data_IF_552762260007
#
_entry.id   IF_552762260007
#
_cell.length_a   1.000
_cell.length_b   1.000
_cell.length_c   1.000
_cell.angle_alpha   90.00
_cell.angle_beta   90.00
_cell.angle_gamma   90.00
#
_symmetry.space_group_name_H-M   'P 1'
#
loop_
_entity.id
_entity.type
_entity.pdbx_description
1 polymer ?
#
# COMPACT_ATOMS: atom_id res chain seq x y z
N UNK A 1 -17.71 1.96 9.32
CA UNK A 1 -16.89 1.96 10.71
C UNK A 1 -15.16 1.77 10.21
N UNK A 2 -14.53 2.85 10.10
CA UNK A 2 -13.27 1.71 9.93
C UNK A 2 -12.56 2.03 11.48
N UNK A 3 -11.78 0.13 11.31
CA UNK A 3 -11.37 0.05 12.45
C UNK A 3 -9.79 0.42 12.40
N UNK A 4 -8.71 1.45 12.87
CA UNK A 4 -7.85 1.35 12.66
C UNK A 4 -7.09 0.97 14.09
N UNK A 5 -6.12 -0.21 14.02
CA UNK A 5 -5.54 -0.67 15.38
C UNK A 5 -4.05 0.19 14.86
N UNK A 6 -3.51 1.14 15.87
CA UNK A 6 -2.11 1.39 15.54
C UNK A 6 -1.13 0.35 16.20
N UNK A 7 -0.24 -0.10 16.23
CA UNK A 7 0.74 -0.76 16.73
C UNK A 7 1.84 0.00 16.18
N UNK A 8 2.67 0.40 17.17
CA UNK A 8 4.09 0.88 17.29
C UNK A 8 4.97 -0.11 16.12
N UNK A 9 5.85 0.38 15.41
CA UNK A 9 6.66 -0.71 14.29
C UNK A 9 5.90 -0.79 13.08
N UNK A 10 6.74 0.29 11.87
CA UNK A 10 6.59 0.15 10.61
C UNK A 10 4.97 -0.18 10.10
N UNK A 11 4.10 -0.71 10.84
CA UNK A 11 2.71 -1.30 10.36
C UNK A 11 1.50 -0.68 9.92
N UNK A 12 1.25 0.40 9.19
CA UNK A 12 -0.16 1.12 9.47
C UNK A 12 -1.70 -0.33 8.58
N UNK A 13 -1.87 -0.81 9.86
CA UNK A 13 -2.63 -1.84 9.28
C UNK A 13 -4.39 -1.07 9.11
N UNK A 14 -4.70 -0.93 8.08
CA UNK A 14 -6.01 -0.63 7.81
C UNK A 14 -6.98 -1.43 6.98
N UNK A 15 -7.83 -2.15 7.87
CA UNK A 15 -8.78 -2.48 7.27
C UNK A 15 -10.62 -1.74 7.03
N UNK A 16 -10.89 -1.84 5.89
CA UNK A 16 -11.61 -1.77 4.95
C UNK A 16 -12.94 -2.97 4.87
N UNK A 17 -13.28 -3.33 6.37
CA UNK A 17 -14.47 -4.22 6.21
C UNK A 17 -13.95 -5.65 7.93
N UNK A 18 -15.53 -6.11 7.75
CA UNK A 18 -14.85 -7.37 8.89
C UNK A 18 -14.11 -8.19 7.98
N UNK A 19 -13.27 -8.62 8.92
CA UNK A 19 -12.04 -9.59 8.49
C UNK A 19 -12.45 -11.86 8.98
N UNK A 20 -13.50 -11.72 7.95
CA UNK A 20 -14.06 -13.01 7.78
C UNK A 20 -13.78 -13.14 6.72
N UNK A 21 -12.66 -14.14 6.49
CA UNK A 21 -12.17 -15.27 5.25
C UNK A 21 -11.03 -15.06 4.84
N UNK A 22 -11.19 -13.63 3.74
CA UNK A 22 -10.11 -13.69 2.56
C UNK A 22 -9.98 -12.32 2.80
N UNK A 23 -9.07 -11.67 3.15
CA UNK A 23 -8.48 -10.39 3.02
C UNK A 23 -7.37 -10.49 1.81
N UNK A 24 -7.07 -9.23 1.37
CA UNK A 24 -5.86 -9.15 0.23
C UNK A 24 -4.83 -8.37 0.87
N UNK A 25 -3.62 -8.37 1.42
CA UNK A 25 -2.53 -7.75 1.78
C UNK A 25 -1.87 -6.73 0.63
N UNK A 26 -2.27 -5.44 0.62
CA UNK A 26 -1.23 -4.31 0.16
C UNK A 26 -0.36 -4.40 0.54
N UNK A 27 1.12 -4.47 -0.27
CA UNK A 27 2.07 -3.74 0.32
C UNK A 27 2.72 -2.74 -0.98
N UNK A 28 2.37 -1.19 -0.45
CA UNK A 28 2.99 -0.23 -1.37
C UNK A 28 4.41 0.33 -0.79
N UNK A 29 5.22 0.50 -2.20
CA UNK A 29 6.73 1.62 -1.88
C UNK A 29 6.48 2.50 -3.15
N UNK A 30 6.91 3.88 -1.97
CA UNK A 30 7.16 4.92 -3.22
C UNK A 30 9.03 5.01 -2.92
N UNK A 31 9.58 5.28 -4.22
CA UNK A 31 10.62 5.89 -4.12
C UNK A 31 11.16 7.62 -4.47
N UNK A 32 11.43 7.71 -4.07
CA UNK A 32 12.34 9.37 -4.17
C UNK A 32 13.72 9.59 -4.73
N UNK A 33 14.17 10.07 -5.33
CA UNK A 33 15.88 9.96 -5.70
C UNK A 33 15.90 11.43 -6.63
N UNK A 34 16.43 12.44 -5.38
CA UNK A 34 16.71 13.65 -6.04
C UNK A 34 15.93 14.42 -6.42
N UNK A 35 15.84 15.95 -6.13
CA UNK A 35 15.03 17.19 -6.71
C UNK A 35 16.12 18.03 -7.74
N UNK A 36 15.80 18.26 -9.31
CA UNK A 36 14.17 17.17 -9.43
C UNK A 36 14.74 15.84 -9.89
N UNK A 37 14.07 14.86 -10.11
CA UNK A 37 15.12 13.11 -9.68
C UNK A 37 13.26 12.68 -9.91
N UNK A 38 13.81 11.39 -10.51
CA UNK A 38 12.62 10.10 -11.16
C UNK A 38 12.19 9.69 -9.81
N UNK A 39 10.72 9.73 -9.08
CA UNK A 39 9.90 9.38 -8.30
C UNK A 39 9.22 8.21 -9.06
N UNK A 40 8.60 7.19 -8.35
CA UNK A 40 7.72 6.66 -8.95
C UNK A 40 7.02 5.66 -7.56
N UNK A 41 5.89 4.63 -7.53
CA UNK A 41 5.54 3.89 -7.13
C UNK A 41 5.81 2.80 -7.00
N UNK A 42 5.84 1.83 -6.38
CA UNK A 42 5.18 0.45 -6.68
C UNK A 42 4.60 -0.17 -5.67
N UNK A 43 3.90 -1.46 -6.05
CA UNK A 43 3.43 -2.59 -4.85
C UNK A 43 2.89 -3.87 -5.45
N UNK A 44 1.89 -4.37 -4.38
CA UNK A 44 1.55 -5.71 -4.93
C UNK A 44 0.71 -6.21 -3.65
N UNK A 45 -0.31 -6.93 -4.25
CA UNK A 45 -1.19 -7.58 -3.96
C UNK A 45 -1.14 -9.10 -3.42
N UNK A 46 -1.41 -9.59 -2.68
CA UNK A 46 -1.28 -10.63 -1.77
C UNK A 46 -2.92 -11.48 -1.30
N UNK A 47 -3.03 -12.51 -1.52
CA UNK A 47 -3.90 -13.16 -0.77
C UNK A 47 -3.26 -13.65 0.78
N UNK A 48 -4.18 -13.80 1.59
CA UNK A 48 -4.13 -14.10 2.92
C UNK A 48 -2.99 -15.57 2.89
N UNK A 49 -2.75 -16.37 2.02
CA UNK A 49 -1.57 -17.28 1.83
C UNK A 49 -0.50 -17.00 1.07
N UNK A 50 -0.36 -15.55 1.07
CA UNK A 50 0.75 -15.09 0.55
C UNK A 50 1.21 -15.20 -0.90
N UNK A 51 -0.35 -15.64 -2.06
CA UNK A 51 -0.34 -15.99 -3.37
C UNK A 51 0.08 -14.28 -3.90
N UNK A 52 0.99 -14.51 -4.87
CA UNK A 52 0.90 -13.07 -6.00
C UNK A 52 -1.04 -12.98 -6.27
N UNK A 53 -1.48 -11.35 -6.29
CA UNK A 53 -2.29 -11.66 -7.01
C UNK A 53 -2.35 -10.33 -8.22
N UNK A 54 -1.84 -9.37 -7.86
CA UNK A 54 -1.35 -8.41 -8.41
C UNK A 54 -0.48 -7.30 -8.56
N UNK A 55 0.01 -6.70 -9.27
CA UNK A 55 1.33 -5.47 -9.12
C UNK A 55 1.02 -4.47 -9.96
N UNK A 56 1.28 -3.14 -9.53
CA UNK A 56 1.54 -1.82 -10.22
C UNK A 56 3.21 -1.27 -10.35
N UNK A 57 3.64 -1.01 -10.91
CA UNK A 57 4.64 0.32 -10.78
C UNK A 57 4.00 1.62 -11.74
N UNK A 58 3.94 2.63 -11.12
CA UNK A 58 3.57 4.14 -11.50
C UNK A 58 5.13 5.17 -11.44
N UNK A 59 5.21 6.07 -12.55
CA UNK A 59 5.83 6.81 -12.78
C UNK A 59 5.52 8.21 -11.85
N UNK A 60 5.73 8.90 -10.72
CA UNK A 60 5.43 9.72 -10.19
C UNK A 60 6.27 10.95 -10.45
N UNK A 61 5.76 12.28 -10.57
CA UNK A 61 6.85 13.46 -10.36
C UNK A 61 6.44 14.37 -8.99
N UNK A 62 6.36 13.65 -8.17
CA UNK A 62 6.05 13.88 -6.41
C UNK A 62 6.59 13.62 -5.55
N UNK A 63 6.86 14.49 -4.44
CA UNK A 63 7.47 13.42 -2.99
C UNK A 63 6.83 13.25 -2.41
N UNK A 64 5.15 13.22 -2.56
CA UNK A 64 4.15 12.21 -2.26
C UNK A 64 4.06 10.73 -3.21
N UNK A 65 5.58 10.15 -3.23
CA UNK A 65 5.52 9.18 -3.64
C UNK A 65 4.81 7.58 -3.28
N UNK A 66 5.15 7.33 -1.92
CA UNK A 66 4.35 6.93 -1.17
C UNK A 66 2.67 6.94 -0.80
N UNK A 67 2.91 7.88 -0.67
CA UNK A 67 0.99 7.94 -0.58
C UNK A 67 0.52 7.81 -1.91
N UNK A 68 0.66 8.01 -3.43
CA UNK A 68 0.48 7.73 -4.36
C UNK A 68 0.03 5.81 -4.74
N UNK A 69 1.42 5.78 -4.28
CA UNK A 69 1.09 4.31 -4.52
C UNK A 69 0.26 3.68 -3.60
N UNK A 70 0.47 4.26 -2.23
CA UNK A 70 -0.50 3.35 -1.55
C UNK A 70 -2.44 3.51 -2.09
N UNK A 71 -2.38 4.92 -2.57
CA UNK A 71 -3.97 5.47 -3.26
C UNK A 71 -4.21 4.45 -4.50
N UNK A 72 -3.22 4.32 -5.49
CA UNK A 72 -2.90 3.20 -6.61
C UNK A 72 -3.33 1.67 -6.19
N UNK A 73 -2.45 1.58 -5.27
CA UNK A 73 -2.79 0.02 -4.41
C UNK A 73 -4.06 -0.70 -4.41
N UNK A 74 -4.98 0.58 -3.61
CA UNK A 74 -6.18 0.98 -2.95
C UNK A 74 -7.09 0.52 -4.09
N UNK A 75 -7.17 1.28 -4.83
CA UNK A 75 -7.43 1.26 -6.45
C UNK A 75 -7.84 0.44 -7.25
N UNK A 76 -6.57 -0.58 -7.72
CA UNK A 76 -6.48 -1.62 -8.15
C UNK A 76 -7.18 -2.85 -7.25
N UNK A 77 -6.91 -2.86 -5.97
CA UNK A 77 -7.66 -3.82 -4.98
C UNK A 77 -9.18 -3.64 -5.09
N UNK A 78 -9.72 -2.34 -5.21
CA UNK A 78 -10.74 -2.40 -5.59
C UNK A 78 -11.60 -2.99 -6.96
N UNK A 79 -10.74 -2.66 -8.11
CA UNK A 79 -11.73 -2.42 -8.88
C UNK A 79 -10.99 -4.48 -9.70
N UNK A 80 -9.85 -4.88 -8.68
CA UNK A 80 -10.08 -6.68 -8.56
C UNK A 80 -11.52 -6.82 -7.41
N UNK A 81 -12.49 -6.37 -7.47
CA UNK A 81 -13.57 -6.74 -6.59
C UNK A 81 -12.97 -7.08 -4.74
N UNK A 82 -11.85 -6.65 -4.49
CA UNK A 82 -11.15 -6.88 -3.20
C UNK A 82 -12.11 -5.96 -2.04
N UNK A 83 -12.83 -6.40 -1.23
CA UNK A 83 -13.16 -5.56 -0.26
C UNK A 83 -12.50 -5.74 1.31
N UNK A 84 -12.01 -6.60 1.50
CA UNK A 84 -10.97 -6.81 2.54
C UNK A 84 -9.43 -6.62 2.58
N UNK A 85 -8.76 -5.41 3.07
CA UNK A 85 -7.68 -5.27 2.44
C UNK A 85 -7.24 -4.87 3.87
N UNK A 86 -5.69 -5.69 3.47
CA UNK A 86 -4.91 -4.91 5.21
C UNK A 86 -3.16 -4.02 4.16
N UNK A 87 -3.28 -3.29 4.33
CA UNK A 87 -1.97 -2.24 4.00
C UNK A 87 -1.22 -2.55 4.96
N UNK A 88 0.33 -2.59 4.30
CA UNK A 88 1.84 -2.61 4.91
C UNK A 88 2.39 -1.66 3.63
N UNK A 89 3.27 -0.81 4.98
CA UNK A 89 3.52 0.93 4.15
C UNK A 89 4.79 0.35 4.40
N UNK A 90 6.43 0.32 3.90
CA UNK A 90 7.84 0.17 4.38
C UNK A 90 8.22 1.15 4.11
N UNK A 91 7.73 2.36 4.80
CA UNK A 91 8.17 4.12 5.53
C UNK A 91 9.34 4.06 5.99
N UNK A 92 10.74 3.89 5.57
CA UNK A 92 11.85 4.08 6.55
C UNK A 92 11.66 5.59 6.64
N UNK A 93 10.82 6.17 6.92
CA UNK A 93 10.99 8.21 7.40
C UNK A 93 12.22 8.08 8.29
N UNK A 94 13.24 8.43 7.69
CA UNK A 94 14.52 8.92 8.05
C UNK A 94 13.75 10.30 8.49
N UNK A 95 13.81 10.47 9.42
CA UNK A 95 13.78 11.85 10.64
C UNK A 95 14.96 12.20 10.62
N UNK A 96 14.81 13.36 9.54
CA UNK A 96 16.06 14.20 9.38
C UNK A 96 16.00 15.64 10.48
#
# INVERSE_FOLDING_TARGET
MIVANLSLGNLLLLSLGNPSGDYIKLNADGSTRGNPGRNGGEGVLRDYMGQWKAGFVIGIASAYAEIQALVHGLQLAWDLGCRSIVVELDSEVIVG
#
